data_IF_041631564353
#
_entry.id   IF_041631564353
#
_cell.length_a   1.000
_cell.length_b   1.000
_cell.length_c   1.000
_cell.angle_alpha   90.00
_cell.angle_beta   90.00
_cell.angle_gamma   90.00
#
_symmetry.space_group_name_H-M   'P 1'
#
loop_
_entity.id
_entity.type
_entity.pdbx_description
1 polymer ?
#
# COMPACT_ATOMS: atom_id res chain seq x y z
N UNK A 1 17.94 -6.93 15.57
CA UNK A 1 17.08 -8.56 14.51
C UNK A 1 17.36 -7.71 13.00
N UNK A 2 17.60 -7.88 12.41
CA UNK A 2 17.58 -7.67 10.88
C UNK A 2 16.01 -7.70 10.21
N UNK A 3 15.85 -6.24 9.95
CA UNK A 3 14.69 -6.71 8.82
C UNK A 3 15.10 -7.37 7.93
N UNK A 4 13.53 -8.04 7.29
CA UNK A 4 13.94 -9.11 5.73
C UNK A 4 13.62 -8.01 4.75
N UNK A 5 14.38 -8.34 3.83
CA UNK A 5 14.39 -7.52 2.68
C UNK A 5 12.77 -7.57 2.41
N UNK A 6 12.90 -6.27 1.48
CA UNK A 6 11.19 -6.43 1.09
C UNK A 6 11.53 -6.93 -0.28
N UNK A 7 11.05 -8.65 -0.44
CA UNK A 7 10.83 -9.38 -1.09
C UNK A 7 9.93 -9.85 -1.72
N UNK A 8 9.34 -10.34 -2.82
CA UNK A 8 7.41 -10.88 -3.26
C UNK A 8 7.18 -11.99 -2.31
N UNK A 9 7.55 -12.69 -1.26
CA UNK A 9 6.66 -13.64 -0.54
C UNK A 9 6.89 -12.68 0.66
N UNK A 10 7.43 -11.73 0.97
CA UNK A 10 7.03 -10.75 2.21
C UNK A 10 6.15 -9.71 1.68
N UNK A 11 6.52 -8.90 0.61
CA UNK A 11 5.35 -8.41 0.09
C UNK A 11 3.57 -9.15 -0.21
N UNK A 12 3.65 -9.82 -0.18
CA UNK A 12 2.37 -10.83 -0.44
C UNK A 12 1.80 -10.86 1.00
N UNK A 13 2.69 -11.22 1.92
CA UNK A 13 2.16 -11.11 3.50
C UNK A 13 1.53 -9.78 3.74
N UNK A 14 2.49 -9.20 3.91
CA UNK A 14 1.92 -7.60 3.90
C UNK A 14 0.95 -6.93 2.72
N UNK A 15 1.05 -7.28 1.72
CA UNK A 15 -0.35 -7.22 1.12
C UNK A 15 -1.89 -8.05 1.89
N UNK A 16 -1.82 -8.86 1.98
CA UNK A 16 -2.85 -10.28 2.84
C UNK A 16 -3.53 -9.12 3.78
N UNK A 17 -2.21 -9.05 4.43
CA UNK A 17 -2.88 -8.29 5.93
C UNK A 17 -3.54 -6.99 5.61
N UNK A 18 -2.71 -5.76 4.93
CA UNK A 18 -3.23 -4.71 4.70
C UNK A 18 -4.51 -4.98 4.26
N UNK A 19 -5.27 -5.88 3.06
CA UNK A 19 -6.39 -6.06 2.22
C UNK A 19 -7.39 -7.01 3.64
N UNK A 20 -6.89 -7.71 4.48
CA UNK A 20 -7.80 -8.29 5.31
C UNK A 20 -7.88 -7.69 6.46
N UNK A 21 -7.47 -6.50 7.46
CA UNK A 21 -7.49 -5.46 8.25
C UNK A 21 -7.29 -4.49 7.75
N UNK A 22 -7.17 -3.79 6.64
CA UNK A 22 -6.96 -2.25 6.50
C UNK A 22 -7.50 -1.92 5.29
N UNK A 23 -8.80 -2.67 4.44
CA UNK A 23 -8.88 -2.50 3.12
C UNK A 23 -9.70 -1.00 2.54
N UNK A 24 -10.62 -0.78 4.11
CA UNK A 24 -10.87 1.07 3.97
C UNK A 24 -9.76 1.97 3.54
N UNK A 25 -8.26 1.17 4.25
CA UNK A 25 -7.03 2.56 3.86
C UNK A 25 -6.30 2.17 2.69
N UNK A 26 -6.50 0.94 2.36
CA UNK A 26 -6.45 0.75 0.92
C UNK A 26 -7.45 1.46 -0.33
N UNK A 27 -8.18 1.76 -0.16
CA UNK A 27 -9.49 2.19 -0.95
C UNK A 27 -8.97 3.97 -0.28
N UNK A 28 -8.83 4.53 0.61
CA UNK A 28 -8.27 5.91 0.93
C UNK A 28 -6.85 6.33 0.51
N UNK A 29 -6.13 5.00 0.19
CA UNK A 29 -4.83 5.53 -0.83
C UNK A 29 -5.42 5.62 -2.23
N UNK A 30 -6.10 4.89 -2.90
CA UNK A 30 -6.46 4.87 -3.91
C UNK A 30 -7.53 6.05 -4.56
N UNK A 31 -8.35 6.45 -3.32
CA UNK A 31 -8.82 8.16 -3.99
C UNK A 31 -7.78 9.16 -3.44
N UNK A 32 -7.28 9.53 -2.71
CA UNK A 32 -6.32 10.12 -2.63
C UNK A 32 -4.66 10.45 -3.17
N UNK A 33 -4.15 9.28 -3.26
CA UNK A 33 -2.84 9.42 -4.11
C UNK A 33 -2.75 8.71 -5.65
N UNK A 34 -3.86 7.95 -5.66
CA UNK A 34 -4.13 7.53 -7.07
C UNK A 34 -5.12 8.36 -7.51
N UNK A 35 -6.22 9.42 -6.96
CA UNK A 35 -7.10 10.28 -7.74
C UNK A 35 -8.41 9.85 -8.22
N UNK A 36 -8.66 8.36 -7.57
CA UNK A 36 -9.88 7.57 -7.80
C UNK A 36 -10.76 8.06 -7.05
N UNK A 37 -10.98 9.46 -7.10
CA UNK A 37 -11.79 9.49 -5.69
C UNK A 37 -13.24 8.98 -5.67
N UNK A 38 -14.06 8.40 -7.10
CA UNK A 38 -14.74 7.50 -7.15
C UNK A 38 -14.84 6.11 -7.37
N UNK A 39 -13.60 5.67 -6.47
CA UNK A 39 -13.40 4.09 -6.11
C UNK A 39 -14.49 3.66 -5.40
N UNK A 40 -14.64 2.60 -5.03
CA UNK A 40 -15.25 1.86 -4.67
C UNK A 40 -15.35 0.96 -3.79
N UNK A 41 -13.87 0.11 -4.35
CA UNK A 41 -12.87 -0.67 -3.78
C UNK A 41 -11.76 -0.58 -4.21
N UNK A 42 -10.55 -1.35 -3.28
CA UNK A 42 -9.44 -1.09 -3.92
C UNK A 42 -8.93 -2.13 -2.33
N UNK A 43 -7.62 -3.02 -3.58
CA UNK A 43 -6.90 -4.15 -3.13
C UNK A 43 -5.71 -4.28 -3.54
N UNK A 44 -4.69 -4.08 -2.24
CA UNK A 44 -3.54 -4.21 -3.05
C UNK A 44 -2.53 -5.39 -2.97
N UNK A 45 -2.21 -5.32 -4.22
CA UNK A 45 -1.89 -6.13 -4.98
C UNK A 45 -0.16 -6.64 -5.10
N UNK A 46 0.44 -5.88 -5.17
CA UNK A 46 1.89 -5.90 -4.51
C UNK A 46 2.51 -4.49 -3.82
N UNK A 47 3.49 -4.67 -3.19
CA UNK A 47 4.41 -3.56 -2.85
C UNK A 47 5.88 -3.53 -3.29
N UNK A 48 6.39 -2.78 -3.77
CA UNK A 48 7.75 -2.95 -4.27
C UNK A 48 8.79 -1.42 -3.29
N UNK A 49 10.16 -1.60 -3.07
CA UNK A 49 10.40 -0.81 -2.72
C UNK A 49 9.98 1.03 -3.47
N UNK A 50 10.12 1.10 -4.75
CA UNK A 50 9.49 2.47 -5.00
C UNK A 50 8.41 2.71 -5.09
N UNK A 51 7.10 1.84 -5.43
CA UNK A 51 6.23 2.02 -5.66
C UNK A 51 4.96 0.53 -4.70
N UNK A 52 4.06 1.32 -5.06
CA UNK A 52 3.04 0.03 -4.75
C UNK A 52 1.78 0.04 -5.67
N UNK A 53 1.30 -1.41 -6.34
CA UNK A 53 0.37 -1.89 -6.98
C UNK A 53 -0.82 -2.27 -6.74
N UNK A 54 -1.97 -1.69 -6.83
CA UNK A 54 -2.99 -1.65 -6.19
C UNK A 54 -4.13 -1.90 -6.89
N UNK A 55 -5.39 -2.73 -7.10
CA UNK A 55 -6.04 -2.60 -8.04
C UNK A 55 -7.83 -2.04 -7.59
N UNK A 56 -7.62 -0.88 -8.11
CA UNK A 56 -9.08 -0.11 -7.58
C UNK A 56 -10.80 -0.38 -9.00
N UNK A 57 -11.08 -0.91 -8.32
CA UNK A 57 -12.39 -1.53 -9.20
C UNK A 57 -12.18 -2.42 -10.23
N UNK A 58 -11.07 -2.75 -9.91
CA UNK A 58 -10.91 -4.20 -10.91
C UNK A 58 -9.26 -3.27 -11.89
N UNK A 59 -9.40 -2.15 -11.93
CA UNK A 59 -8.38 -1.46 -12.47
C UNK A 59 -6.96 -1.69 -11.97
N UNK A 60 -6.20 -1.48 -12.40
CA UNK A 60 -4.48 -2.11 -12.13
C UNK A 60 -4.23 -0.56 -11.71
N UNK A 61 -3.85 -0.20 -10.63
CA UNK A 61 -3.01 1.22 -10.47
C UNK A 61 -1.40 1.15 -10.08
N UNK A 62 -0.53 1.93 -9.95
CA UNK A 62 0.30 2.23 -9.34
C UNK A 62 0.54 3.54 -8.26
N UNK A 63 0.93 3.72 -7.15
CA UNK A 63 1.48 4.99 -6.46
C UNK A 63 2.71 4.79 -6.25
N UNK A 64 3.28 5.98 -6.44
CA UNK A 64 4.98 5.67 -6.16
C UNK A 64 5.31 6.50 -4.79
N UNK A 65 5.90 5.89 -3.89
CA UNK A 65 6.55 6.28 -2.86
C UNK A 65 7.03 7.50 -2.90
N UNK A 66 6.95 8.22 -2.06
CA UNK A 66 7.89 9.38 -2.10
C UNK A 66 9.52 9.30 -1.86
N UNK A 67 9.93 8.07 -0.88
CA UNK A 67 11.02 7.35 -0.41
C UNK A 67 11.18 5.85 -1.08
N UNK A 68 12.02 5.82 -0.93
CA UNK A 68 12.75 3.79 -1.78
C UNK A 68 12.69 3.33 -0.05
N UNK A 69 11.67 2.35 -0.12
CA UNK A 69 11.37 1.13 1.07
C UNK A 69 12.75 0.61 1.29
N UNK A 70 13.35 0.84 2.38
CA UNK A 70 14.38 -0.40 2.75
C UNK A 70 14.19 -1.81 2.90
N UNK A 71 12.93 -2.28 3.94
CA UNK A 71 12.73 -3.26 4.35
C UNK A 71 11.33 -3.56 4.58
N UNK A 72 10.69 -4.19 5.35
CA UNK A 72 9.34 -4.60 5.65
C UNK A 72 8.77 -3.64 6.20
N UNK A 73 9.87 -3.67 7.33
CA UNK A 73 9.47 -2.11 8.61
C UNK A 73 8.99 -1.10 8.28
N UNK A 74 10.01 -0.51 7.62
CA UNK A 74 10.25 0.76 6.62
C UNK A 74 8.69 0.87 6.06
N UNK A 75 8.43 -0.37 4.75
CA UNK A 75 7.19 -0.09 4.18
C UNK A 75 5.72 -0.24 5.24
N UNK A 76 5.74 -0.84 6.34
CA UNK A 76 4.55 -0.96 7.04
C UNK A 76 4.44 0.60 8.24
N UNK A 77 5.38 0.63 8.28
CA UNK A 77 5.73 2.44 9.12
C UNK A 77 5.21 3.28 7.98
N UNK A 78 6.00 3.48 6.27
CA UNK A 78 5.66 4.25 5.81
C UNK A 78 4.15 4.27 5.52
N UNK A 79 3.46 2.71 5.00
CA UNK A 79 1.94 2.87 4.75
C UNK A 79 0.78 3.27 6.29
N UNK A 80 1.23 2.89 7.42
CA UNK A 80 0.75 3.68 8.42
C UNK A 80 0.78 4.90 8.40
N UNK A 81 2.17 5.46 8.17
CA UNK A 81 2.41 7.31 8.09
C UNK A 81 1.38 8.10 6.97
N UNK A 82 1.23 7.23 6.09
CA UNK A 82 0.20 7.86 4.93
C UNK A 82 -1.31 8.01 5.20
N UNK A 83 -2.27 6.71 6.09
CA UNK A 83 -3.15 6.26 6.39
C UNK A 83 -3.43 7.44 7.68
N UNK A 84 -2.40 7.90 8.19
CA UNK A 84 -2.14 9.12 9.36
C UNK A 84 -2.64 10.32 8.49
N UNK A 85 -1.80 10.37 7.69
CA UNK A 85 -1.58 11.97 7.02
C UNK A 85 -3.11 12.16 6.26
N UNK A 86 -3.75 10.80 6.10
CA UNK A 86 -4.96 11.18 5.32
C UNK A 86 -6.32 12.06 6.14
N UNK A 87 -6.91 13.30 5.93
CA UNK A 87 -8.02 13.89 6.77
C UNK A 87 -9.10 12.51 6.60
N UNK A 88 -9.64 12.39 7.87
CA UNK A 88 -10.20 11.60 8.59
C UNK A 88 -11.69 12.22 8.02
#
# INVERSE_FOLDING_TARGET
>A
MAADPLTPEVSDRICRHMNQDHGEAVLSYARHYGGATAASQATLERIEPEAMQLAVDGQPMTIRFDHRLSDSEDAHRTLVAMLRALPG
#
